data_IF_353248749011
#
_entry.id   IF_353248749011
#
_cell.length_a   1.000
_cell.length_b   1.000
_cell.length_c   1.000
_cell.angle_alpha   90.00
_cell.angle_beta   90.00
_cell.angle_gamma   90.00
#
_symmetry.space_group_name_H-M   'P 1'
#
loop_
_entity.id
_entity.type
_entity.pdbx_description
1 polymer ?
#
# COMPACT_ATOMS: atom_id res chain seq x y z
N UNK A 1 -11.87 -7.57 3.94
CA UNK A 1 -10.91 -6.71 2.87
C UNK A 1 -10.71 -5.67 3.75
N UNK A 2 -9.59 -5.62 3.84
CA UNK A 2 -9.11 -4.39 5.22
C UNK A 2 -8.98 -3.15 4.26
N UNK A 3 -9.63 -1.61 4.50
CA UNK A 3 -9.28 -0.39 4.18
C UNK A 3 -7.93 0.28 3.55
N UNK A 4 -6.85 -0.90 4.21
CA UNK A 4 -5.67 0.03 4.16
C UNK A 4 -5.56 -1.08 2.57
N UNK A 5 -5.86 -1.95 2.35
CA UNK A 5 -5.11 -2.61 0.93
C UNK A 5 -5.30 -2.11 -0.06
N UNK A 6 -6.81 -1.05 -0.27
CA UNK A 6 -6.77 -0.33 -0.91
C UNK A 6 -6.25 0.89 -2.04
N UNK A 7 -4.78 1.17 -0.86
CA UNK A 7 -4.01 2.16 -0.99
C UNK A 7 -2.81 1.59 -1.63
N UNK A 8 -2.68 0.68 -1.60
CA UNK A 8 -1.25 -0.02 -1.91
C UNK A 8 -1.74 -0.53 -3.68
N UNK A 9 -0.29 -1.02 -4.47
CA UNK A 9 -0.90 -1.43 -6.09
C UNK A 9 -0.56 -2.82 -5.39
N UNK A 10 -0.48 -4.03 -6.33
CA UNK A 10 -0.96 -5.22 -6.84
C UNK A 10 1.43 -5.80 -6.00
N UNK A 11 1.98 -4.68 -6.48
CA UNK A 11 3.31 -4.65 -6.60
C UNK A 11 3.89 -4.77 -5.04
N UNK A 12 2.80 -4.38 -3.74
CA UNK A 12 3.15 -3.94 -2.42
C UNK A 12 3.44 -2.51 -2.15
N UNK A 13 3.87 -1.58 -3.19
CA UNK A 13 3.79 -0.54 -3.54
C UNK A 13 2.59 0.73 -2.60
N UNK A 14 3.08 1.64 -1.81
CA UNK A 14 1.99 3.20 -1.37
C UNK A 14 1.75 3.96 -2.88
N UNK A 15 0.36 3.96 -3.11
CA UNK A 15 -0.30 5.00 -4.32
C UNK A 15 -0.01 6.14 -3.93
N UNK A 16 0.04 6.72 -4.57
CA UNK A 16 0.27 8.54 -4.47
C UNK A 16 -0.96 9.14 -4.23
N UNK A 17 -1.08 9.91 -3.53
CA UNK A 17 -2.24 11.02 -3.26
C UNK A 17 -3.05 11.27 -4.37
N UNK A 18 -2.60 11.59 -5.90
CA UNK A 18 -2.99 12.27 -6.49
C UNK A 18 -4.17 10.94 -7.58
N UNK A 19 -3.61 9.61 -7.36
CA UNK A 19 -4.42 8.31 -7.37
C UNK A 19 -5.26 8.19 -6.50
N UNK A 20 -5.45 8.11 -4.89
CA UNK A 20 -6.21 7.80 -4.12
C UNK A 20 -6.97 9.13 -3.73
N UNK A 21 -7.10 10.49 -4.61
CA UNK A 21 -7.68 11.40 -4.45
C UNK A 21 -8.09 11.59 -3.09
N UNK A 22 -7.36 11.33 -1.98
CA UNK A 22 -7.41 11.80 -0.52
C UNK A 22 -6.95 13.51 -0.56
N UNK A 23 -7.65 14.02 0.68
CA UNK A 23 -6.20 15.42 1.16
C UNK A 23 -5.31 14.67 1.53
N UNK A 24 -4.17 15.86 2.01
CA UNK A 24 -2.74 15.69 2.26
C UNK A 24 -3.00 15.21 3.85
N UNK A 25 -3.88 15.59 4.76
CA UNK A 25 -3.67 15.04 6.03
C UNK A 25 -4.02 13.74 6.30
N UNK A 26 -5.15 12.93 5.34
CA UNK A 26 -5.71 11.81 5.13
C UNK A 26 -4.34 10.65 4.58
N UNK A 27 -3.49 11.04 3.78
CA UNK A 27 -2.59 10.67 2.97
C UNK A 27 -1.84 10.15 4.05
N UNK A 28 -0.98 11.42 4.62
CA UNK A 28 -0.11 11.31 6.04
C UNK A 28 -0.24 10.46 6.78
N UNK A 29 -1.62 10.20 7.36
CA UNK A 29 -2.01 9.05 7.94
C UNK A 29 -2.56 7.76 7.58
N UNK A 30 -2.64 7.85 5.97
CA UNK A 30 -2.56 6.43 5.51
C UNK A 30 -1.19 5.62 5.48
N UNK A 31 -0.69 6.81 5.36
CA UNK A 31 1.07 6.25 4.70
C UNK A 31 1.90 5.92 5.92
N UNK A 32 1.62 6.56 7.04
CA UNK A 32 2.15 6.33 8.45
C UNK A 32 1.08 4.88 8.95
N UNK A 33 -0.35 4.52 8.12
CA UNK A 33 -0.39 2.91 9.30
C UNK A 33 0.12 2.08 8.32
N UNK A 34 -0.02 2.45 6.99
CA UNK A 34 0.91 0.92 5.69
C UNK A 34 1.98 0.58 6.30
N UNK A 35 3.12 1.91 6.74
CA UNK A 35 4.28 1.63 7.50
C UNK A 35 4.40 0.72 8.65
N UNK A 36 3.12 1.16 9.77
CA UNK A 36 3.11 0.36 10.67
C UNK A 36 2.58 -0.91 10.70
N UNK A 37 1.41 -1.15 9.31
CA UNK A 37 1.31 -2.45 9.28
C UNK A 37 2.55 -3.24 8.24
N UNK A 38 3.37 -2.83 7.86
CA UNK A 38 4.63 -3.71 7.36
C UNK A 38 5.35 -4.13 8.12
N UNK A 39 5.68 -3.51 9.22
CA UNK A 39 6.33 -3.79 10.85
C UNK A 39 5.55 -4.18 10.93
N UNK A 40 4.63 -4.67 11.69
CA UNK A 40 3.99 -6.17 12.07
C UNK A 40 3.70 -7.27 11.42
N UNK A 41 4.33 -7.01 10.18
CA UNK A 41 3.94 -8.45 8.78
C UNK A 41 2.66 -8.33 8.46
N UNK A 42 1.98 -7.25 8.89
CA UNK A 42 0.32 -7.30 8.30
C UNK A 42 -0.11 -7.51 6.55
N UNK A 43 1.36 -6.62 5.99
CA UNK A 43 1.17 -6.08 4.49
C UNK A 43 2.80 -6.46 3.88
N UNK A 44 2.85 -6.62 2.94
CA UNK A 44 4.65 -7.18 2.25
C UNK A 44 4.65 -5.82 2.15
N UNK A 45 6.33 -5.46 1.76
CA UNK A 45 7.11 -4.82 1.32
C UNK A 45 6.95 -4.75 -0.13
N UNK A 46 7.32 -6.30 -0.79
CA UNK A 46 7.25 -6.26 -2.27
C UNK A 46 6.68 -7.48 -2.40
N UNK A 47 5.68 -7.59 -3.53
CA UNK A 47 5.11 -8.46 -3.79
C UNK A 47 6.07 -9.03 -5.31
N UNK A 48 6.52 -10.19 -5.36
CA UNK A 48 6.98 -10.84 -6.73
C UNK A 48 6.30 -11.50 -7.48
N UNK A 49 5.46 -10.87 -7.89
CA UNK A 49 3.97 -11.81 -8.35
C UNK A 49 4.32 -12.20 -10.00
N UNK A 50 5.79 -11.16 -10.41
CA UNK A 50 5.90 -11.57 -11.63
C UNK A 50 7.17 -12.74 -12.30
N UNK A 51 6.84 -13.52 -11.83
CA UNK A 51 8.00 -14.51 -11.85
C UNK A 51 7.65 -15.22 -13.35
N UNK A 52 6.28 -15.98 -13.73
CA UNK A 52 6.00 -16.76 -15.03
C UNK A 52 4.71 -16.64 -15.33
N UNK A 53 5.30 -15.63 -16.67
CA UNK A 53 4.52 -15.17 -18.10
C UNK A 53 5.97 -15.57 -18.37
N UNK A 54 5.97 -16.75 -19.01
CA UNK A 54 6.62 -17.33 -20.03
C UNK A 54 5.29 -17.10 -21.92
#
# INVERSE_FOLDING_TARGET
MSLISRFISEQGKILSRRVNRVTLKQQRLITIAIKQARILSLLPFLNNQKRFER
#
